data_IF_132713967316
#
_entry.id   IF_132713967316
#
_cell.length_a   1.000
_cell.length_b   1.000
_cell.length_c   1.000
_cell.angle_alpha   90.00
_cell.angle_beta   90.00
_cell.angle_gamma   90.00
#
_symmetry.space_group_name_H-M   'P 1'
#
loop_
_entity.id
_entity.type
_entity.pdbx_description
1 polymer ?
#
# COMPACT_ATOMS: atom_id res chain seq x y z
N UNK A 1 3.26 10.31 5.71
CA UNK A 1 4.56 10.59 4.92
C UNK A 1 3.94 11.39 3.72
N UNK A 2 3.76 11.11 2.52
CA UNK A 2 3.49 11.65 1.00
C UNK A 2 3.09 13.05 1.76
N UNK A 3 1.70 12.90 2.56
CA UNK A 3 0.73 13.99 2.68
C UNK A 3 1.45 15.28 3.89
N UNK A 4 1.88 14.65 4.34
CA UNK A 4 3.08 15.50 5.24
C UNK A 4 3.87 16.52 4.54
N UNK A 5 4.26 15.61 3.07
CA UNK A 5 5.05 16.70 2.12
C UNK A 5 4.15 17.22 1.04
N UNK A 6 2.78 18.13 1.19
CA UNK A 6 1.98 18.72 0.66
C UNK A 6 1.53 18.14 -0.40
N UNK A 7 1.76 16.51 -1.02
CA UNK A 7 1.25 15.78 -1.94
C UNK A 7 -0.14 15.11 -1.49
N UNK A 8 -0.39 15.54 -2.57
CA UNK A 8 -2.22 15.00 -2.17
C UNK A 8 -1.99 13.46 -2.49
N UNK A 9 -2.89 12.33 -2.01
CA UNK A 9 -2.79 11.05 -2.03
C UNK A 9 -4.05 10.40 -2.24
N UNK A 10 -4.17 10.02 -3.34
CA UNK A 10 -5.86 8.94 -3.53
C UNK A 10 -5.71 7.53 -3.54
N UNK A 11 -6.19 7.01 -2.29
CA UNK A 11 -6.26 5.43 -1.73
C UNK A 11 -7.86 4.74 -2.40
N UNK A 12 -7.28 3.95 -2.99
CA UNK A 12 -8.30 2.92 -3.09
C UNK A 12 -8.56 2.02 -2.40
N UNK A 13 -9.33 1.72 -1.32
CA UNK A 13 -9.36 0.61 -0.48
C UNK A 13 -10.37 -0.04 -0.50
N UNK A 14 -10.53 -1.31 -1.00
CA UNK A 14 -11.55 -2.28 -0.96
C UNK A 14 -12.55 -3.05 0.24
N UNK A 15 -11.15 -3.56 1.43
CA UNK A 15 -11.67 -4.18 2.81
C UNK A 15 -11.90 -3.10 3.47
N UNK A 16 -11.18 -2.07 4.02
CA UNK A 16 -11.25 -1.13 4.83
C UNK A 16 -12.33 0.14 4.25
N UNK A 17 -12.96 0.36 4.95
CA UNK A 17 -13.65 1.67 5.15
C UNK A 17 -12.88 2.78 4.99
N UNK A 18 -13.15 3.92 4.51
CA UNK A 18 -12.77 5.01 5.03
C UNK A 18 -12.18 5.34 6.79
N UNK A 19 -13.20 5.21 7.65
CA UNK A 19 -13.38 5.32 8.91
C UNK A 19 -12.26 4.66 9.80
N UNK A 20 -11.91 2.83 9.26
CA UNK A 20 -11.36 2.23 9.65
C UNK A 20 -9.45 2.65 8.72
N UNK A 21 -9.34 3.30 8.34
CA UNK A 21 -8.25 4.01 7.90
C UNK A 21 -8.07 5.36 8.22
N UNK A 22 -8.77 5.62 8.71
CA UNK A 22 -8.59 7.30 9.27
C UNK A 22 -8.33 7.08 11.41
N UNK A 23 -8.87 5.93 11.33
CA UNK A 23 -8.80 5.62 12.79
C UNK A 23 -7.29 4.96 12.86
N UNK A 24 -6.84 3.71 11.92
CA UNK A 24 -5.46 3.37 11.72
C UNK A 24 -4.48 5.09 11.44
N UNK A 25 -5.34 6.00 10.36
CA UNK A 25 -3.87 7.37 10.81
C UNK A 25 -4.11 7.82 11.79
N UNK A 26 -4.81 8.23 13.06
CA UNK A 26 -4.92 8.33 14.12
C UNK A 26 -4.30 8.03 15.04
N UNK A 27 -4.33 6.67 15.24
CA UNK A 27 -3.14 5.90 15.97
C UNK A 27 -1.99 6.03 15.62
N UNK A 28 -1.75 6.28 14.32
CA UNK A 28 0.07 6.72 14.15
C UNK A 28 0.56 7.82 14.55
N UNK A 29 -0.41 8.94 14.89
CA UNK A 29 -0.51 10.18 14.33
C UNK A 29 -0.92 11.47 16.01
N UNK A 30 -1.04 10.20 16.89
CA UNK A 30 -1.82 10.28 18.12
C UNK A 30 -1.21 9.93 19.07
N UNK A 31 -1.14 9.76 20.64
CA UNK A 31 -0.95 8.55 21.59
C UNK A 31 -1.67 7.20 21.58
N UNK A 32 -3.12 7.71 21.51
CA UNK A 32 -4.02 6.74 21.20
C UNK A 32 -3.07 5.19 20.51
N UNK A 33 -3.57 4.20 21.46
CA UNK A 33 -3.63 2.24 20.55
C UNK A 33 -4.52 2.71 19.22
N UNK A 34 -4.49 1.70 18.76
CA UNK A 34 -5.87 0.94 17.60
C UNK A 34 -6.75 0.41 18.16
N UNK A 35 -5.95 -0.65 19.46
CA UNK A 35 -7.08 -1.10 19.80
C UNK A 35 -8.31 -0.15 20.72
N UNK A 36 -7.31 0.73 21.75
CA UNK A 36 -8.42 1.74 22.45
C UNK A 36 -9.31 2.34 21.10
N UNK A 37 -8.78 2.93 20.09
CA UNK A 37 -9.85 3.90 19.27
C UNK A 37 -10.83 2.64 18.91
N UNK A 38 -10.40 1.63 18.31
CA UNK A 38 -11.78 0.56 17.82
C UNK A 38 -12.22 0.05 18.33
N UNK A 39 -12.43 0.47 19.94
CA UNK A 39 -13.69 0.05 21.52
C UNK A 39 -14.33 1.01 21.58
N UNK A 40 -14.10 2.09 21.01
CA UNK A 40 -14.47 3.43 21.02
C UNK A 40 -14.26 4.07 22.68
N UNK A 41 -13.24 3.60 22.64
CA UNK A 41 -12.91 3.97 24.42
C UNK A 41 -12.12 5.52 24.17
N UNK A 42 -12.44 6.16 23.13
CA UNK A 42 -12.08 7.57 23.58
C UNK A 42 -13.13 8.29 23.57
N UNK A 43 -13.82 9.60 23.89
CA UNK A 43 -14.70 10.67 23.47
C UNK A 43 -14.35 11.08 22.47
N UNK A 44 -15.47 11.83 21.51
CA UNK A 44 -15.20 12.17 20.72
C UNK A 44 -14.84 13.43 20.55
N UNK A 45 -14.76 14.34 21.72
CA UNK A 45 -13.96 15.55 21.75
C UNK A 45 -12.72 15.28 21.97
N UNK A 46 -12.43 14.12 22.28
CA UNK A 46 -10.91 14.18 22.86
C UNK A 46 -10.01 13.81 21.23
N UNK A 47 -11.04 13.46 20.57
CA UNK A 47 -10.91 13.11 19.00
C UNK A 47 -10.63 14.31 17.81
N UNK A 48 -11.19 15.42 18.84
CA UNK A 48 -11.61 16.22 18.04
C UNK A 48 -10.36 17.07 18.44
N UNK A 49 -9.90 16.80 19.38
CA UNK A 49 -9.11 18.13 20.41
C UNK A 49 -7.68 17.59 20.01
N UNK A 50 -7.72 16.30 19.47
CA UNK A 50 -6.33 16.05 18.91
C UNK A 50 -6.12 16.26 17.64
N UNK A 51 -7.28 16.13 16.82
CA UNK A 51 -6.68 16.61 15.32
C UNK A 51 -6.51 17.94 15.67
N UNK A 52 -7.17 18.57 16.04
CA UNK A 52 -7.04 20.18 15.88
C UNK A 52 -6.11 20.77 16.40
N UNK A 53 -5.02 20.05 17.50
CA UNK A 53 -4.10 20.28 17.76
C UNK A 53 -2.49 19.94 16.79
N UNK A 54 -2.85 18.56 16.20
CA UNK A 54 -1.86 18.18 15.10
C UNK A 54 -1.83 18.63 14.42
N UNK A 55 -1.02 19.45 14.01
CA UNK A 55 -0.90 20.23 12.69
C UNK A 55 -0.37 18.87 11.48
N UNK A 56 0.15 18.24 12.20
CA UNK A 56 0.69 16.71 11.21
C UNK A 56 -0.94 16.02 10.54
N UNK A 57 -1.97 15.97 11.68
CA UNK A 57 -3.35 15.02 11.37
C UNK A 57 -4.36 15.86 10.52
N UNK A 58 -4.08 17.47 10.63
CA UNK A 58 -4.60 18.33 9.46
C UNK A 58 -4.26 18.63 8.19
N UNK A 59 -2.69 18.47 7.69
CA UNK A 59 -2.51 18.19 6.56
C UNK A 59 -2.60 16.70 6.06
N UNK A 60 -2.52 16.10 6.79
CA UNK A 60 -3.23 13.97 6.24
C UNK A 60 -4.50 14.54 5.86
N UNK A 61 -5.14 14.95 6.20
CA UNK A 61 -6.66 14.59 6.16
C UNK A 61 -7.04 15.89 4.87
N UNK A 62 -6.32 16.86 4.75
CA UNK A 62 -6.70 17.85 3.75
C UNK A 62 -6.09 17.15 2.32
N UNK A 63 -4.98 16.36 2.59
CA UNK A 63 -4.19 15.53 1.38
C UNK A 63 -4.70 14.75 0.90
N UNK A 64 -5.30 13.67 1.74
CA UNK A 64 -5.52 12.29 1.84
C UNK A 64 -7.46 12.18 1.25
N UNK A 65 -6.95 11.57 0.11
CA UNK A 65 -8.62 11.48 -0.69
C UNK A 65 -8.63 9.54 -0.89
N UNK A 66 -9.91 9.03 -0.35
CA UNK A 66 -10.16 7.85 -0.03
C UNK A 66 -11.38 8.04 -1.20
N UNK A 67 -11.15 6.42 -2.09
CA UNK A 67 -12.54 6.53 -3.26
C UNK A 67 -13.32 5.54 -2.54
N UNK A 68 -14.48 5.96 -2.44
CA UNK A 68 -15.89 5.55 -0.90
C UNK A 68 -16.75 4.40 -1.76
N UNK A 69 -16.24 4.30 -3.07
CA UNK A 69 -16.74 3.07 -4.01
C UNK A 69 -16.05 2.56 -5.09
N UNK A 70 -16.69 1.17 -5.27
CA UNK A 70 -15.63 0.58 -6.21
C UNK A 70 -15.89 1.56 -7.85
N UNK A 71 -14.94 1.77 -7.89
CA UNK A 71 -14.49 2.87 -9.62
C UNK A 71 -13.89 1.83 -10.24
N UNK A 72 -14.72 1.53 -11.23
CA UNK A 72 -13.84 0.97 -12.39
C UNK A 72 -12.64 2.56 -13.23
N UNK A 73 -11.27 1.69 -13.41
CA UNK A 73 -10.40 2.45 -13.82
C UNK A 73 -10.90 3.55 -14.66
N UNK A 74 -11.64 2.97 -15.57
CA UNK A 74 -11.83 4.20 -16.31
C UNK A 74 -12.73 5.78 -15.82
N UNK A 75 -13.24 5.57 -15.07
CA UNK A 75 -13.83 6.42 -14.51
C UNK A 75 -12.50 7.20 -13.37
N UNK A 76 -11.37 6.96 -13.08
CA UNK A 76 -10.53 7.75 -12.35
C UNK A 76 -9.91 8.88 -12.78
N UNK A 77 -9.82 9.76 -14.10
CA UNK A 77 -9.42 10.64 -14.26
C UNK A 77 -10.72 11.57 -14.32
N UNK A 78 -11.71 11.73 -13.54
CA UNK A 78 -12.57 12.48 -12.93
C UNK A 78 -12.11 12.52 -11.36
N UNK A 79 -11.71 11.94 -10.70
CA UNK A 79 -11.08 12.09 -9.45
C UNK A 79 -9.78 12.78 -9.68
N UNK A 80 -8.96 12.45 -10.62
CA UNK A 80 -7.90 12.71 -10.87
C UNK A 80 -7.90 14.21 -10.82
N UNK A 81 -8.11 14.59 -11.60
CA UNK A 81 -8.45 16.06 -12.33
C UNK A 81 -9.20 17.13 -11.04
N UNK A 82 -10.29 16.54 -10.28
CA UNK A 82 -10.62 17.35 -9.49
C UNK A 82 -9.11 17.03 -8.27
N UNK A 83 -8.66 16.68 -8.09
CA UNK A 83 -7.80 16.87 -7.35
C UNK A 83 -6.32 17.30 -7.25
N UNK A 84 -5.88 17.78 -9.16
CA UNK A 84 -4.86 18.26 -10.07
C UNK A 84 -5.75 19.61 -9.36
N UNK A 85 -7.02 20.11 -9.57
CA UNK A 85 -7.54 21.46 -9.64
C UNK A 85 -7.38 21.79 -8.40
N UNK A 86 -7.44 20.84 -7.45
CA UNK A 86 -7.22 21.66 -6.06
C UNK A 86 -6.20 21.88 -5.32
N UNK A 87 -5.08 20.76 -5.79
CA UNK A 87 -4.17 20.89 -5.38
C UNK A 87 -2.56 21.60 -5.83
N UNK A 88 -3.04 21.67 -7.24
CA UNK A 88 -2.29 22.22 -8.60
C UNK A 88 -1.01 20.84 -8.66
N UNK A 89 -0.99 19.71 -8.91
CA UNK A 89 -0.48 18.47 -8.37
C UNK A 89 -1.18 16.82 -8.64
N UNK A 90 -0.65 16.30 -9.29
CA UNK A 90 -1.28 14.95 -9.59
C UNK A 90 -0.73 14.11 -8.04
N UNK A 91 -2.18 13.56 -7.99
CA UNK A 91 -2.09 12.22 -6.55
C UNK A 91 -0.89 11.11 -6.95
N UNK A 92 -0.39 10.90 -5.50
CA UNK A 92 0.18 9.58 -5.69
C UNK A 92 -1.17 8.71 -5.23
N UNK A 93 -1.41 7.45 -6.40
CA UNK A 93 -2.47 6.68 -6.12
C UNK A 93 -1.72 5.31 -5.57
N UNK A 94 -2.88 5.26 -4.15
CA UNK A 94 -2.40 3.81 -3.47
C UNK A 94 -3.82 2.63 -3.50
N UNK A 95 -3.67 1.88 -4.28
CA UNK A 95 -4.26 0.63 -4.42
C UNK A 95 -4.51 -0.60 -3.10
N UNK A 96 -5.02 -0.80 -2.60
CA UNK A 96 -5.55 -2.00 -1.62
C UNK A 96 -6.69 -2.72 -2.02
N UNK A 97 -6.86 -4.14 -2.34
CA UNK A 97 -5.71 -4.58 -3.62
C UNK A 97 -6.08 -5.05 -4.65
N UNK A 98 -4.88 -5.08 -5.85
CA UNK A 98 -4.75 -5.17 -7.12
C UNK A 98 -6.03 -5.81 -7.46
N UNK A 99 -6.68 -6.71 -7.06
CA UNK A 99 -7.36 -7.88 -7.77
C UNK A 99 -8.94 -7.64 -7.76
N UNK A 100 -9.16 -6.42 -6.52
CA UNK A 100 -10.26 -5.86 -6.46
C UNK A 100 -10.87 -5.21 -7.58
N UNK A 101 -9.93 -4.25 -8.13
CA UNK A 101 -10.23 -3.14 -8.95
C UNK A 101 -10.74 -4.39 -10.30
N UNK A 102 -11.33 -3.24 -11.33
CA UNK A 102 -12.33 -3.86 -12.39
C UNK A 102 -12.37 -2.71 -13.50
N UNK A 103 -12.55 -3.07 -14.62
CA UNK A 103 -12.28 -2.72 -15.81
C UNK A 103 -14.03 -2.73 -16.90
N UNK A 104 -14.19 -1.46 -17.28
CA UNK A 104 -15.64 -2.52 -18.20
C UNK A 104 -15.15 -3.42 -19.38
N UNK A 105 -14.35 -3.51 -19.34
CA UNK A 105 -14.30 -4.74 -20.92
C UNK A 105 -13.85 -6.11 -19.82
N UNK A 106 -15.02 -6.55 -20.03
CA UNK A 106 -14.95 -8.30 -19.35
C UNK A 106 -13.86 -8.89 -19.98
N UNK A 107 -12.88 -9.32 -18.94
CA UNK A 107 -11.56 -10.45 -19.64
C UNK A 107 -12.56 -12.26 -19.66
N UNK A 108 -11.94 -12.93 -20.46
CA UNK A 108 -11.85 -14.19 -20.38
C UNK A 108 -11.58 -14.83 -19.06
N UNK A 109 -10.36 -14.52 -18.51
CA UNK A 109 -9.81 -15.06 -17.52
C UNK A 109 -8.90 -14.28 -16.53
N UNK A 110 -8.99 -14.12 -15.19
CA UNK A 110 -8.00 -13.94 -14.46
C UNK A 110 -7.01 -13.32 -14.81
N UNK A 111 -5.86 -13.91 -15.00
CA UNK A 111 -5.16 -13.14 -15.81
C UNK A 111 -4.80 -12.59 -16.82
N UNK A 112 -5.77 -11.99 -17.73
CA UNK A 112 -6.05 -11.41 -18.67
C UNK A 112 -6.69 -10.19 -18.02
N UNK A 113 -7.51 -10.16 -17.27
CA UNK A 113 -8.26 -9.20 -16.22
C UNK A 113 -7.25 -8.13 -15.66
N UNK A 114 -5.93 -9.42 -14.87
CA UNK A 114 -5.11 -8.72 -14.53
C UNK A 114 -4.11 -8.01 -15.65
N UNK A 115 -3.75 -8.44 -16.44
CA UNK A 115 -2.99 -7.79 -17.67
C UNK A 115 -3.71 -6.59 -18.06
N UNK A 116 -4.81 -6.62 -18.21
CA UNK A 116 -5.84 -4.94 -18.39
C UNK A 116 -6.13 -4.48 -17.85
N UNK A 117 -5.93 -4.57 -16.25
CA UNK A 117 -6.29 -3.58 -14.94
C UNK A 117 -4.58 -3.24 -15.19
N UNK A 118 -3.32 -3.55 -15.34
CA UNK A 118 -1.94 -3.10 -15.15
C UNK A 118 -1.90 -2.45 -16.37
N UNK A 119 -2.40 -2.50 -17.91
CA UNK A 119 -2.57 -1.64 -18.66
C UNK A 119 -2.86 -0.31 -18.52
N UNK A 120 -3.66 -0.15 -18.06
CA UNK A 120 -5.06 0.85 -17.75
C UNK A 120 -3.73 1.38 -16.39
N UNK A 121 -4.03 1.11 -15.61
CA UNK A 121 -2.81 1.51 -14.31
C UNK A 121 -1.75 2.04 -15.26
N UNK A 122 -1.10 1.61 -16.12
CA UNK A 122 0.21 2.54 -16.60
C UNK A 122 -0.01 3.59 -17.29
N UNK A 123 -1.42 3.12 -18.46
CA UNK A 123 -2.00 4.43 -19.20
C UNK A 123 -2.29 5.85 -18.33
N UNK A 124 -2.88 5.73 -17.45
CA UNK A 124 -3.40 6.53 -16.23
C UNK A 124 -1.58 7.45 -15.70
N UNK A 125 -1.00 6.21 -15.29
CA UNK A 125 0.54 6.45 -14.83
C UNK A 125 1.00 7.36 -15.83
N UNK A 126 1.19 7.17 -16.90
CA UNK A 126 1.46 8.03 -17.90
C UNK A 126 0.91 9.25 -18.66
N UNK A 127 -0.11 9.44 -18.51
CA UNK A 127 -1.22 10.30 -18.85
C UNK A 127 -1.13 11.59 -17.86
N UNK A 128 -0.86 11.19 -16.51
CA UNK A 128 -1.19 12.14 -15.41
C UNK A 128 0.62 12.13 -14.86
N UNK A 129 1.38 11.54 -15.58
CA UNK A 129 2.65 11.79 -14.86
C UNK A 129 2.74 11.51 -13.19
N UNK A 130 1.86 10.36 -12.99
CA UNK A 130 1.64 10.12 -11.47
C UNK A 130 1.90 8.44 -11.31
N UNK A 131 2.69 8.80 -9.89
CA UNK A 131 2.98 7.70 -9.45
C UNK A 131 2.01 6.41 -8.78
N UNK A 132 1.79 5.20 -8.87
CA UNK A 132 0.81 4.18 -8.68
C UNK A 132 1.66 3.28 -7.80
N UNK A 133 1.48 3.04 -6.70
CA UNK A 133 1.31 2.07 -5.73
C UNK A 133 0.04 0.94 -5.86
N UNK A 134 0.76 -0.46 -5.83
CA UNK A 134 -0.09 -1.26 -5.83
C UNK A 134 -0.06 -2.42 -4.97
N UNK A 135 -0.74 -2.83 -4.37
CA UNK A 135 -0.84 -3.89 -3.47
C UNK A 135 -1.56 -5.60 -4.11
N UNK A 136 -0.44 -6.18 -4.13
CA UNK A 136 -0.87 -7.67 -4.79
C UNK A 136 -0.63 -8.88 -3.23
N UNK A 137 -1.11 -10.10 -3.46
CA UNK A 137 -1.29 -10.80 -3.45
C UNK A 137 -0.18 -11.58 -4.31
N UNK A 138 0.90 -12.61 -2.87
CA UNK A 138 1.78 -13.05 -3.72
C UNK A 138 1.17 -15.38 -4.02
N UNK A 139 1.64 -15.90 -4.73
CA UNK A 139 1.03 -17.04 -4.84
C UNK A 139 0.82 -17.52 -3.22
N UNK A 140 0.05 -19.39 -3.80
CA UNK A 140 -0.15 -19.50 -2.13
C UNK A 140 0.79 -20.35 -1.49
N UNK A 141 1.80 -20.74 -2.68
CA UNK A 141 2.85 -21.91 -2.81
C UNK A 141 4.22 -21.14 -1.88
N UNK A 142 4.21 -19.77 -2.11
CA UNK A 142 5.26 -18.93 -1.37
C UNK A 142 5.13 -18.58 -0.06
N UNK A 143 3.53 -18.72 0.71
CA UNK A 143 3.54 -18.84 1.70
C UNK A 143 4.59 -19.43 2.86
N UNK A 144 4.42 -20.70 2.04
CA UNK A 144 5.29 -21.61 3.07
C UNK A 144 6.51 -21.63 3.74
N UNK A 145 6.97 -21.80 5.12
CA UNK A 145 7.84 -21.68 5.68
C UNK A 145 8.78 -22.65 4.91
N UNK A 146 10.45 -21.84 4.96
CA UNK A 146 11.46 -22.01 4.03
C UNK A 146 11.54 -22.01 2.85
N UNK A 147 9.95 -21.38 2.20
CA UNK A 147 10.52 -21.24 0.68
C UNK A 147 10.97 -20.24 0.13
N UNK A 148 11.56 -20.53 -1.11
CA UNK A 148 12.57 -18.85 -1.98
C UNK A 148 11.60 -17.86 -1.47
N UNK A 149 11.66 -16.51 -1.73
CA UNK A 149 11.06 -15.13 -1.96
C UNK A 149 11.74 -15.09 -3.08
N UNK A 150 10.83 -14.82 -3.87
CA UNK A 150 12.04 -13.76 -4.90
C UNK A 150 11.11 -13.70 -6.42
N UNK A 151 11.76 -13.22 -7.89
CA UNK A 151 10.90 -13.35 -8.59
C UNK A 151 9.91 -14.49 -9.06
N UNK A 152 9.99 -15.43 -8.90
CA UNK A 152 9.25 -16.51 -9.30
C UNK A 152 7.86 -16.76 -8.40
N UNK A 153 7.93 -16.01 -6.91
CA UNK A 153 6.55 -15.60 -5.86
C UNK A 153 5.71 -14.72 -6.93
N UNK A 154 5.81 -13.88 -8.37
CA UNK A 154 4.96 -13.19 -8.99
C UNK A 154 4.56 -13.89 -10.63
N UNK A 155 5.06 -15.10 -10.45
CA UNK A 155 5.37 -15.86 -11.74
C UNK A 155 4.00 -16.25 -12.03
N UNK A 156 2.74 -15.97 -11.47
CA UNK A 156 1.11 -16.43 -11.49
C UNK A 156 0.82 -15.19 -11.74
N UNK A 157 0.96 -14.28 -11.40
CA UNK A 157 0.61 -12.99 -11.01
C UNK A 157 0.06 -11.97 -12.39
N UNK A 158 -0.02 -12.72 -13.42
CA UNK A 158 0.62 -12.02 -14.58
C UNK A 158 1.59 -10.88 -15.56
N UNK A 159 1.27 -10.21 -15.95
CA UNK A 159 2.49 -9.02 -16.32
C UNK A 159 2.69 -8.47 -15.67
N UNK A 160 2.37 -8.46 -14.14
CA UNK A 160 3.14 -7.37 -12.75
C UNK A 160 4.31 -7.46 -13.14
N UNK A 161 5.46 -8.35 -12.95
CA UNK A 161 6.42 -8.83 -13.12
C UNK A 161 7.41 -7.72 -14.24
N UNK A 162 6.39 -8.12 -15.82
CA UNK A 162 7.53 -7.26 -16.65
C UNK A 162 6.88 -5.97 -16.37
N UNK A 163 6.00 -5.54 -16.49
CA UNK A 163 5.70 -3.67 -16.43
C UNK A 163 5.82 -2.96 -15.37
N UNK A 164 6.00 -3.62 -13.60
CA UNK A 164 6.35 -2.85 -12.65
C UNK A 164 7.65 -2.31 -12.89
N UNK A 165 7.47 -1.16 -12.76
CA UNK A 165 8.81 0.08 -12.84
C UNK A 165 9.61 -0.69 -11.05
N UNK A 166 9.09 -0.89 -10.56
CA UNK A 166 9.65 -1.58 -8.98
C UNK A 166 8.34 -2.67 -8.12
N UNK A 167 9.71 -3.37 -7.84
CA UNK A 167 8.68 -4.49 -7.30
C UNK A 167 9.42 -5.29 -6.05
N UNK A 168 8.66 -5.24 -4.89
CA UNK A 168 9.19 -5.79 -3.95
C UNK A 168 8.28 -6.69 -2.93
N UNK A 169 8.59 -7.44 -1.89
CA UNK A 169 7.82 -8.38 -1.15
C UNK A 169 8.21 -7.70 -0.02
N UNK A 170 7.00 -7.82 1.12
CA UNK A 170 7.07 -6.99 2.24
C UNK A 170 6.90 -8.64 3.38
N UNK A 171 8.11 -9.00 3.98
CA UNK A 171 8.20 -10.69 4.60
C UNK A 171 9.26 -10.76 5.53
N UNK A 172 9.15 -11.49 6.59
CA UNK A 172 9.76 -11.43 7.34
C UNK A 172 11.24 -12.88 6.96
N UNK A 173 12.06 -12.42 6.95
CA UNK A 173 12.92 -13.14 6.03
C UNK A 173 14.28 -13.50 5.91
N UNK A 174 14.53 -14.58 6.03
CA UNK A 174 16.21 -14.57 6.35
C UNK A 174 17.15 -14.94 4.56
N UNK A 175 18.25 -14.43 4.66
CA UNK A 175 19.25 -14.62 3.39
C UNK A 175 20.32 -15.96 3.99
N UNK A 176 20.61 -16.85 3.27
CA UNK A 176 21.15 -17.82 3.19
C UNK A 176 21.70 -18.09 1.97
N UNK A 177 22.80 -18.21 1.39
CA UNK A 177 23.87 -18.76 0.44
C UNK A 177 22.84 -17.63 -0.88
N UNK A 178 22.89 -16.35 -1.24
CA UNK A 178 22.20 -15.56 -1.69
C UNK A 178 20.67 -15.91 -2.00
N UNK A 179 20.07 -16.54 -1.27
CA UNK A 179 18.22 -16.94 -1.77
C UNK A 179 18.14 -16.25 -0.05
N UNK A 180 16.92 -15.73 -0.37
CA UNK A 180 16.22 -15.14 0.45
C UNK A 180 14.91 -16.00 0.21
N UNK A 181 14.67 -16.50 2.17
CA UNK A 181 13.73 -17.50 2.46
C UNK A 181 12.63 -17.21 3.45
N UNK A 182 11.30 -17.05 3.50
CA UNK A 182 10.12 -17.33 4.77
C UNK A 182 11.22 -17.49 5.80
N UNK A 183 11.11 -16.91 6.92
CA UNK A 183 11.31 -17.51 8.13
C UNK A 183 10.29 -18.72 8.68
N UNK A 184 11.05 -19.71 9.73
CA UNK A 184 9.34 -21.08 9.80
C UNK A 184 8.54 -20.50 10.50
N UNK A 185 8.53 -19.53 11.27
CA UNK A 185 8.12 -19.34 12.69
C UNK A 185 7.60 -17.29 12.28
N UNK A 186 7.69 -16.92 10.98
CA UNK A 186 7.73 -15.59 10.92
C UNK A 186 6.29 -14.67 11.08
N UNK A 187 5.15 -15.42 11.92
CA UNK A 187 4.20 -14.79 12.81
C UNK A 187 4.27 -14.74 14.23
N UNK A 188 5.20 -15.73 14.72
CA UNK A 188 5.92 -15.24 16.09
C UNK A 188 6.95 -13.86 15.74
N UNK A 189 7.63 -14.15 14.95
CA UNK A 189 8.94 -13.14 14.98
C UNK A 189 8.23 -12.04 14.59
N UNK A 190 7.02 -11.75 13.78
CA UNK A 190 6.40 -10.43 14.26
C UNK A 190 5.97 -9.80 14.94
N UNK A 191 5.24 -10.57 15.62
CA UNK A 191 4.59 -10.59 17.08
C UNK A 191 5.33 -10.51 18.24
N UNK A 192 6.65 -10.79 18.33
CA UNK A 192 7.53 -10.59 19.40
C UNK A 192 8.60 -9.54 19.24
N UNK A 193 9.04 -9.37 18.25
CA UNK A 193 10.75 -8.62 17.60
C UNK A 193 9.72 -7.34 16.74
N UNK A 194 8.52 -7.63 15.47
CA UNK A 194 8.23 -6.42 14.83
C UNK A 194 8.74 -6.50 13.75
N UNK A 195 9.99 -7.39 13.69
CA UNK A 195 10.98 -7.71 12.58
C UNK A 195 10.31 -7.71 10.98
N UNK A 196 10.38 -6.99 10.53
CA UNK A 196 9.67 -7.27 8.47
C UNK A 196 10.57 -6.90 7.65
N UNK A 197 10.64 -7.13 6.67
CA UNK A 197 11.76 -6.82 5.50
C UNK A 197 11.12 -6.10 4.11
N UNK A 198 11.42 -5.17 3.63
CA UNK A 198 10.97 -4.96 2.20
C UNK A 198 12.05 -5.43 1.18
N UNK A 199 12.15 -6.62 0.78
CA UNK A 199 12.69 -6.99 -0.24
C UNK A 199 12.83 -6.45 -1.84
N UNK A 200 13.48 -5.60 -1.95
CA UNK A 200 13.29 -5.06 -3.31
C UNK A 200 13.72 -5.57 -4.31
N UNK A 201 12.84 -6.33 -5.65
CA UNK A 201 13.99 -7.53 -6.66
C UNK A 201 13.73 -6.98 -7.77
N UNK A 202 13.28 -5.58 -8.04
CA UNK A 202 13.31 -4.99 -8.83
C UNK A 202 13.01 -3.36 -9.33
N UNK A 203 13.99 -2.68 -9.70
CA UNK A 203 14.01 -1.57 -10.10
C UNK A 203 14.43 -1.04 -11.36
N UNK A 204 13.10 -0.33 -11.73
CA UNK A 204 13.99 -0.22 -13.44
C UNK A 204 14.40 1.22 -13.76
N UNK A 205 15.43 1.79 -14.65
CA UNK A 205 15.96 3.06 -15.30
C UNK A 205 16.91 3.44 -14.34
N UNK A 206 17.98 2.91 -13.84
CA UNK A 206 18.72 2.77 -13.10
C UNK A 206 18.58 4.12 -11.74
N UNK A 207 17.24 4.24 -11.21
CA UNK A 207 16.86 4.76 -10.32
C UNK A 207 16.67 4.02 -8.97
N UNK A 208 17.69 3.95 -8.19
CA UNK A 208 17.08 2.90 -6.84
C UNK A 208 17.88 1.41 -6.99
N UNK A 209 18.13 1.15 -6.19
CA UNK A 209 18.87 -0.58 -5.22
C UNK A 209 18.02 -1.36 -5.40
N UNK A 210 18.24 -2.49 -5.43
CA UNK A 210 17.51 -3.95 -4.89
C UNK A 210 18.14 -4.75 -3.70
N UNK A 211 17.30 -5.22 -3.20
CA UNK A 211 17.96 -6.04 -1.60
C UNK A 211 17.29 -5.72 -0.65
N UNK A 212 17.47 -5.87 0.84
CA UNK A 212 16.84 -5.22 1.76
C UNK A 212 16.83 -4.35 2.53
N UNK A 213 15.55 -3.91 2.47
CA UNK A 213 15.36 -2.51 3.76
C UNK A 213 14.54 -3.21 5.12
N UNK A 214 15.53 -3.12 5.94
CA UNK A 214 14.87 -3.83 7.69
C UNK A 214 13.85 -2.96 7.61
N UNK A 215 13.15 -3.51 8.14
CA UNK A 215 11.83 -2.51 9.49
C UNK A 215 11.45 -3.38 10.53
N UNK A 216 10.54 -2.48 11.20
CA UNK A 216 9.82 -2.88 12.38
C UNK A 216 8.72 -2.46 12.66
N UNK A 217 7.72 -3.24 12.58
CA UNK A 217 6.08 -2.63 12.73
C UNK A 217 6.04 -2.85 14.23
N UNK A 218 5.24 -1.61 14.51
CA UNK A 218 4.44 -1.55 16.12
C UNK A 218 2.83 -1.70 15.69
N UNK A 219 2.41 -2.72 15.97
CA UNK A 219 1.27 -2.88 15.45
C UNK A 219 0.16 -2.71 16.26
N UNK A 220 0.55 -2.08 17.81
CA UNK A 220 -0.20 -1.15 18.69
C UNK A 220 -0.43 0.23 18.32
N UNK A 221 0.58 1.17 16.73
CA UNK A 221 0.43 1.84 16.42
C UNK A 221 -0.06 2.19 15.44
N UNK A 222 -0.09 0.94 14.62
CA UNK A 222 0.00 0.53 12.86
C UNK A 222 1.07 1.21 11.98
N UNK A 223 1.96 1.25 13.06
CA UNK A 223 3.17 1.68 12.35
C UNK A 223 4.32 0.94 11.95
N UNK A 224 4.96 1.77 10.39
CA UNK A 224 6.11 0.40 10.19
C UNK A 224 7.20 1.78 9.98
N UNK A 225 8.55 1.79 10.82
CA UNK A 225 9.91 2.21 10.67
C UNK A 225 11.25 1.39 9.91
N UNK A 226 11.98 2.05 9.45
CA UNK A 226 13.02 1.52 9.51
C UNK A 226 14.14 1.08 10.29
N UNK A 227 14.63 -0.55 10.79
CA UNK A 227 14.97 -0.44 11.83
C UNK A 227 16.59 0.02 11.82
#
# INVERSE_FOLDING_TARGET
NICLQDHPVLFFSYDDAPTELNNRTLARFSDYQIETINQQNIEKADIISTFESSAALQKIIQNKYMADEVYQIELWPKLIEQIIKKHDKPPVIFIDYLKRLSTRKKAADERMRIDEIIKQLDKIAKKYNLPVFAISELNRESYRAGQNIGMASFKESGGLEYSASWLGILASIEEKNDEYKLIQNWKNAISSSGNIDLLILKSKRGTGNTGIIPLTVNTNKMLVVER
#
